data_IF_267621993824
#
_entry.id   IF_267621993824
#
_cell.length_a   1.000
_cell.length_b   1.000
_cell.length_c   1.000
_cell.angle_alpha   90.00
_cell.angle_beta   90.00
_cell.angle_gamma   90.00
#
_symmetry.space_group_name_H-M   'P 1'
#
loop_
_entity.id
_entity.type
_entity.pdbx_description
1 polymer ?
#
# COMPACT_ATOMS: atom_id res chain seq x y z
N UNK A 1 -2.56 13.70 22.02
CA UNK A 1 -2.60 13.52 20.75
C UNK A 1 -3.29 12.52 20.23
N UNK A 2 -3.98 12.74 19.37
CA UNK A 2 -5.04 11.62 18.81
C UNK A 2 -5.29 11.10 17.53
N UNK A 3 -5.06 9.89 16.77
CA UNK A 3 -5.43 9.27 15.42
C UNK A 3 -6.57 8.87 15.45
N UNK A 4 -7.57 10.42 14.49
CA UNK A 4 -8.96 9.62 14.01
C UNK A 4 -8.88 8.54 12.90
N UNK A 5 -9.42 7.83 12.47
CA UNK A 5 -8.85 7.01 11.67
C UNK A 5 -10.60 6.57 10.62
N UNK A 6 -11.11 6.86 10.07
CA UNK A 6 -12.28 6.73 9.22
C UNK A 6 -11.63 5.49 8.24
N UNK A 7 -12.09 4.28 8.46
CA UNK A 7 -12.09 3.46 7.19
C UNK A 7 -13.43 3.41 6.51
N UNK A 8 -13.08 2.16 5.23
CA UNK A 8 -14.08 2.27 4.24
C UNK A 8 -15.03 3.64 3.93
N UNK A 9 -14.11 4.46 3.47
CA UNK A 9 -14.96 5.93 3.53
C UNK A 9 -15.51 6.10 2.54
N UNK A 10 -15.58 5.23 1.31
CA UNK A 10 -16.34 5.08 0.17
C UNK A 10 -17.78 4.44 0.54
N UNK A 11 -18.01 4.04 1.78
CA UNK A 11 -19.35 3.30 2.14
C UNK A 11 -20.23 4.35 2.64
N UNK A 12 -19.92 5.50 3.14
CA UNK A 12 -20.27 6.80 3.68
C UNK A 12 -20.06 8.04 2.74
N UNK A 13 -19.27 8.33 1.82
CA UNK A 13 -18.74 9.54 1.61
C UNK A 13 -18.33 9.26 -0.54
N UNK A 14 -20.27 8.42 -0.92
CA UNK A 14 -19.97 8.21 -2.02
C UNK A 14 -20.54 9.68 -3.01
N UNK A 15 -20.18 9.92 -3.89
CA UNK A 15 -20.18 11.00 -4.87
C UNK A 15 -21.72 11.28 -4.83
N UNK A 16 -22.61 12.50 -4.67
CA UNK A 16 -24.50 12.64 -4.59
C UNK A 16 -24.16 12.52 -6.14
N UNK A 17 -25.74 11.64 -6.36
CA UNK A 17 -26.01 11.09 -7.79
C UNK A 17 -26.81 10.11 -7.76
N UNK A 18 -26.69 9.18 -7.13
CA UNK A 18 -27.55 7.85 -7.46
C UNK A 18 -28.60 7.76 -7.04
N UNK A 19 -28.94 8.35 -6.18
CA UNK A 19 -31.04 7.82 -5.75
C UNK A 19 -31.72 8.85 -5.61
N UNK A 20 -32.74 9.25 -6.43
CA UNK A 20 -33.91 9.92 -6.13
C UNK A 20 -34.50 9.08 -5.24
N UNK A 21 -34.50 8.86 -4.26
CA UNK A 21 -35.29 8.51 -3.44
C UNK A 21 -35.17 8.67 -1.72
N UNK A 22 -35.73 8.96 -1.04
CA UNK A 22 -35.22 9.58 0.87
C UNK A 22 -34.52 8.95 1.76
N UNK A 23 -33.96 7.67 0.62
CA UNK A 23 -33.23 7.18 1.44
C UNK A 23 -31.15 7.80 1.38
N UNK A 24 -31.29 8.91 0.58
CA UNK A 24 -29.59 9.12 0.32
C UNK A 24 -29.67 10.32 1.38
N UNK A 25 -30.46 10.94 2.35
CA UNK A 25 -30.26 11.98 3.05
C UNK A 25 -29.32 11.88 4.25
N UNK A 26 -29.77 10.93 4.65
CA UNK A 26 -28.94 10.54 5.87
C UNK A 26 -27.09 10.54 5.68
N UNK A 27 -26.79 9.70 4.36
CA UNK A 27 -25.13 10.06 4.17
C UNK A 27 -24.72 11.40 4.30
N UNK A 28 -25.37 11.93 3.22
CA UNK A 28 -25.49 13.65 2.63
C UNK A 28 -25.39 14.32 4.05
N UNK A 29 -26.23 14.30 5.48
CA UNK A 29 -26.02 14.87 6.15
C UNK A 29 -24.61 14.44 7.11
N UNK A 30 -24.35 12.80 7.24
CA UNK A 30 -22.73 12.55 7.72
C UNK A 30 -21.59 13.12 7.04
N UNK A 31 -21.40 12.98 5.87
CA UNK A 31 -20.39 13.90 5.26
C UNK A 31 -20.56 15.09 5.88
N UNK A 32 -21.51 16.24 5.58
CA UNK A 32 -21.42 17.43 5.93
C UNK A 32 -20.83 17.37 7.23
N UNK A 33 -21.28 16.82 8.00
CA UNK A 33 -21.00 17.24 9.88
C UNK A 33 -19.94 16.96 9.77
N UNK A 34 -19.42 16.06 9.34
CA UNK A 34 -17.47 15.46 8.95
C UNK A 34 -16.52 16.09 8.42
N UNK A 35 -17.39 16.94 7.41
CA UNK A 35 -16.90 18.32 7.08
C UNK A 35 -16.37 19.65 7.62
N UNK A 36 -17.82 19.73 8.30
CA UNK A 36 -17.61 20.52 9.19
C UNK A 36 -17.04 20.88 10.40
N UNK A 37 -16.79 19.56 11.11
CA UNK A 37 -15.96 18.98 12.30
C UNK A 37 -14.18 19.09 11.81
N UNK A 38 -14.18 19.05 10.75
CA UNK A 38 -12.60 18.83 10.11
C UNK A 38 -12.60 20.26 9.99
N UNK A 39 -13.05 21.07 9.42
CA UNK A 39 -13.15 22.29 9.15
C UNK A 39 -12.75 23.16 10.57
N UNK A 40 -13.87 22.63 11.18
CA UNK A 40 -13.72 23.54 13.00
C UNK A 40 -12.22 23.13 13.51
N UNK A 41 -11.46 22.21 13.28
CA UNK A 41 -10.68 21.45 13.63
C UNK A 41 -9.47 22.45 13.50
N UNK A 42 -9.14 23.21 14.23
CA UNK A 42 -8.08 24.09 14.10
C UNK A 42 -6.75 23.58 14.50
N UNK A 43 -5.87 24.10 13.96
CA UNK A 43 -4.37 24.17 14.08
C UNK A 43 -3.72 23.94 15.50
N UNK A 44 -4.65 24.03 16.54
CA UNK A 44 -4.02 24.01 17.83
C UNK A 44 -4.76 22.60 18.68
N UNK A 45 -5.65 22.05 17.78
CA UNK A 45 -5.92 20.61 18.50
C UNK A 45 -4.67 19.18 17.78
N UNK A 46 -4.08 18.87 18.60
CA UNK A 46 -2.78 17.72 18.03
C UNK A 46 -4.18 16.13 17.74
N UNK A 47 -4.91 16.36 16.76
CA UNK A 47 -5.58 15.32 16.20
C UNK A 47 -4.88 15.10 14.63
N UNK A 48 -4.94 13.64 14.42
CA UNK A 48 -4.65 13.58 13.01
C UNK A 48 -5.52 12.92 12.64
N UNK A 49 -6.47 13.14 11.20
CA UNK A 49 -7.45 12.39 10.61
C UNK A 49 -6.82 11.46 9.17
N UNK A 50 -7.13 10.60 9.29
CA UNK A 50 -6.53 9.30 8.75
C UNK A 50 -8.05 8.60 7.65
N UNK A 51 -7.92 8.32 6.09
CA UNK A 51 -9.15 7.96 5.91
C UNK A 51 -8.61 6.86 4.76
N UNK A 52 -9.13 5.57 4.81
CA UNK A 52 -9.25 4.50 3.70
C UNK A 52 -10.48 4.42 2.83
N UNK A 53 -10.14 3.87 1.54
CA UNK A 53 -10.97 3.55 0.51
C UNK A 53 -10.50 2.45 -0.56
N UNK A 54 -11.41 2.15 -0.70
CA UNK A 54 -10.87 1.05 -2.43
C UNK A 54 -11.38 1.39 -3.63
N UNK A 55 -12.53 2.45 -3.23
CA UNK A 55 -13.13 3.29 -4.17
C UNK A 55 -12.87 4.47 -4.59
N UNK A 56 -11.93 5.01 -4.90
CA UNK A 56 -11.04 6.58 -4.88
C UNK A 56 -11.59 7.40 -6.00
N UNK A 57 -12.47 6.22 -7.36
CA UNK A 57 -13.40 6.75 -8.13
C UNK A 57 -14.84 7.69 -7.86
N UNK A 58 -15.35 7.36 -6.41
CA UNK A 58 -16.56 8.06 -6.16
C UNK A 58 -16.36 8.70 -5.20
N UNK A 59 -15.27 8.90 -3.97
CA UNK A 59 -15.20 10.11 -3.43
C UNK A 59 -15.74 11.17 -3.51
N UNK A 60 -16.25 11.67 -2.88
CA UNK A 60 -17.08 13.45 -2.98
C UNK A 60 -15.42 14.13 -2.98
N UNK A 61 -15.59 15.28 -3.96
CA UNK A 61 -13.93 15.70 -3.87
C UNK A 61 -14.30 16.99 -3.04
N UNK A 62 -14.99 17.44 -2.35
CA UNK A 62 -15.06 17.96 -0.92
C UNK A 62 -14.04 17.72 -0.40
N UNK A 63 -14.15 16.44 0.23
CA UNK A 63 -13.34 15.98 1.08
C UNK A 63 -11.63 16.15 1.20
N UNK A 64 -11.40 15.86 -0.09
CA UNK A 64 -10.10 16.14 -0.77
C UNK A 64 -9.58 17.78 -0.83
N UNK A 65 -10.42 18.21 -0.14
CA UNK A 65 -9.78 20.12 -0.50
C UNK A 65 -9.00 19.85 0.55
N UNK A 66 -7.40 21.29 0.35
CA UNK A 66 -6.60 21.66 1.17
C UNK A 66 -7.37 21.99 2.53
N UNK A 67 -6.78 21.28 3.90
CA UNK A 67 -7.11 21.69 5.40
C UNK A 67 -7.92 20.73 5.60
N UNK A 68 -8.25 19.45 4.46
CA UNK A 68 -9.11 18.28 5.24
C UNK A 68 -8.18 17.13 4.82
N UNK A 69 -8.75 16.30 4.05
CA UNK A 69 -8.15 14.70 3.54
C UNK A 69 -7.03 15.36 2.61
N UNK A 70 -6.01 16.08 2.57
CA UNK A 70 -5.10 17.26 1.35
C UNK A 70 -4.13 16.31 1.43
N UNK A 71 -3.46 15.47 2.11
CA UNK A 71 -2.48 14.24 1.80
C UNK A 71 -3.21 13.07 1.49
N UNK A 72 -3.19 12.75 -0.14
CA UNK A 72 -3.59 11.77 -0.56
C UNK A 72 -2.10 10.54 -0.77
N UNK A 73 -2.25 9.22 -0.27
CA UNK A 73 -1.43 8.38 -0.09
C UNK A 73 -1.96 7.33 -0.61
N UNK A 74 -1.29 6.69 -1.92
CA UNK A 74 -1.21 5.38 -2.43
C UNK A 74 -1.08 3.94 -1.72
N UNK A 75 -1.80 3.28 -1.44
CA UNK A 75 -1.37 2.05 -1.25
C UNK A 75 -1.12 0.75 -2.45
N UNK A 76 0.21 0.69 -3.08
CA UNK A 76 -0.35 -0.56 -3.90
C UNK A 76 0.05 -1.98 -3.49
N UNK A 77 -0.29 -2.38 -4.71
CA UNK A 77 -0.08 -3.97 -4.06
C UNK A 77 1.30 -4.11 -3.73
N UNK A 78 1.89 -5.83 -2.93
CA UNK A 78 3.21 -5.68 -3.09
C UNK A 78 3.94 -6.27 -3.83
N UNK A 79 5.14 -5.28 -4.38
CA UNK A 79 6.32 -6.17 -4.56
C UNK A 79 6.97 -7.77 -4.07
N UNK A 80 7.82 -7.99 -4.61
CA UNK A 80 8.69 -8.83 -4.30
C UNK A 80 9.23 -9.31 -2.82
N UNK A 81 9.83 -8.12 -2.78
CA UNK A 81 10.54 -7.65 -1.58
C UNK A 81 9.57 -7.71 -0.40
N UNK A 82 8.37 -6.77 -0.33
CA UNK A 82 7.58 -6.65 0.18
C UNK A 82 6.65 -7.72 0.65
N UNK A 83 6.54 -8.62 -0.34
CA UNK A 83 5.66 -10.18 -0.04
C UNK A 83 6.81 -10.69 0.58
N UNK A 84 7.77 -11.14 0.41
CA UNK A 84 8.87 -11.85 1.97
C UNK A 84 8.70 -10.89 3.19
N UNK A 85 8.85 -9.78 2.81
CA UNK A 85 8.30 -9.15 4.25
C UNK A 85 6.79 -9.92 4.84
N UNK A 86 5.85 -9.68 4.14
CA UNK A 86 4.78 -10.04 4.69
C UNK A 86 4.70 -11.56 5.09
N UNK A 87 5.42 -12.34 4.43
CA UNK A 87 5.25 -13.83 4.74
C UNK A 87 6.01 -14.09 5.94
N UNK A 88 7.46 -13.39 6.33
CA UNK A 88 8.24 -13.58 7.62
C UNK A 88 7.11 -12.65 8.72
N UNK A 89 6.30 -11.29 8.36
CA UNK A 89 5.78 -10.96 9.32
C UNK A 89 4.78 -11.67 9.66
N UNK A 90 3.96 -12.57 9.17
CA UNK A 90 2.97 -13.31 9.50
C UNK A 90 3.67 -14.83 10.25
N UNK A 91 4.39 -15.45 9.86
CA UNK A 91 4.88 -16.57 10.11
C UNK A 91 6.00 -16.06 11.49
N UNK A 92 6.17 -15.14 11.61
CA UNK A 92 6.92 -14.38 13.28
C UNK A 92 6.97 -15.26 14.10
N UNK A 93 6.00 -15.60 14.73
CA UNK A 93 5.00 -16.17 15.85
C UNK A 93 5.48 -17.82 15.35
N UNK A 94 5.32 -18.54 14.20
CA UNK A 94 4.77 -19.68 14.02
C UNK A 94 6.16 -20.71 13.52
N UNK A 95 6.10 -22.00 14.45
CA UNK A 95 7.56 -22.61 13.89
C UNK A 95 7.33 -23.02 12.68
N UNK A 96 8.13 -22.58 11.62
CA UNK A 96 8.55 -23.09 10.56
C UNK A 96 9.49 -23.99 10.23
N UNK A 97 9.61 -24.93 8.92
CA UNK A 97 10.53 -25.71 8.95
C UNK A 97 11.59 -25.60 8.29
N UNK A 98 12.95 -25.85 8.06
CA UNK A 98 13.93 -25.34 7.70
C UNK A 98 14.09 -25.59 5.89
N UNK A 99 13.05 -25.94 5.47
CA UNK A 99 12.60 -26.41 3.71
C UNK A 99 12.02 -25.42 3.27
N UNK A 100 11.56 -24.61 4.22
CA UNK A 100 10.19 -23.91 3.68
C UNK A 100 10.75 -22.47 3.41
N UNK A 101 11.42 -22.31 1.58
CA UNK A 101 11.61 -20.88 0.92
C UNK A 101 10.84 -20.42 0.98
N UNK A 102 10.38 -18.71 1.62
CA UNK A 102 9.74 -17.47 1.51
C UNK A 102 10.05 -16.80 0.49
N UNK A 103 11.51 -16.63 -0.11
CA UNK A 103 11.23 -15.62 -1.47
C UNK A 103 11.05 -16.45 -2.47
N UNK A 104 11.20 -18.06 -2.63
CA UNK A 104 10.22 -18.62 -3.46
C UNK A 104 8.84 -18.15 -3.53
N UNK A 105 8.07 -18.87 -1.95
CA UNK A 105 6.96 -18.05 -2.06
C UNK A 105 6.35 -16.78 -2.80
N UNK A 106 7.12 -15.73 -2.32
CA UNK A 106 6.89 -14.74 -2.51
C UNK A 106 7.14 -14.28 -4.13
N UNK A 107 8.32 -14.71 -5.00
CA UNK A 107 8.19 -14.99 -6.41
C UNK A 107 7.35 -15.45 -7.32
N UNK A 108 6.69 -16.58 -6.77
CA UNK A 108 5.41 -17.31 -7.17
C UNK A 108 3.89 -16.85 -7.04
N UNK A 109 3.75 -15.46 -6.01
CA UNK A 109 2.70 -15.18 -5.32
C UNK A 109 2.86 -13.55 -6.36
N UNK A 110 2.81 -12.97 -7.23
CA UNK A 110 3.16 -11.95 -8.19
C UNK A 110 1.30 -11.92 -8.13
N UNK A 111 1.29 -10.48 -7.51
CA UNK A 111 -0.38 -10.35 -7.83
C UNK A 111 -1.29 -10.51 -6.97
N UNK A 112 -0.54 -11.13 -6.17
CA UNK A 112 -1.01 -10.73 -4.35
C UNK A 112 -1.16 -9.97 -3.67
N UNK A 113 -2.60 -9.54 -2.89
CA UNK A 113 -2.46 -8.86 -1.58
C UNK A 113 -1.94 -9.38 -0.40
N UNK A 114 -1.85 -8.15 0.37
CA UNK A 114 -1.22 -8.63 1.65
C UNK A 114 -1.97 -9.99 2.61
N UNK A 115 -3.60 -10.00 2.07
CA UNK A 115 -4.34 -10.41 2.84
C UNK A 115 -4.55 -12.45 2.09
N UNK A 116 -3.92 -11.85 0.59
CA UNK A 116 -4.17 -12.99 0.09
C UNK A 116 -2.74 -13.98 0.24
N UNK A 117 -1.95 -13.37 0.82
CA UNK A 117 -0.65 -14.30 1.50
C UNK A 117 -0.88 -14.44 2.93
N UNK A 118 -1.67 -13.79 3.67
CA UNK A 118 -1.75 -14.31 4.96
C UNK A 118 -2.63 -15.41 5.16
N UNK A 119 -3.55 -15.70 4.26
CA UNK A 119 -4.65 -16.49 3.92
C UNK A 119 -3.86 -17.82 3.66
N UNK A 120 -2.66 -17.86 2.62
CA UNK A 120 -1.60 -18.97 2.28
C UNK A 120 -1.22 -19.56 3.71
N UNK A 121 -0.49 -18.60 4.39
CA UNK A 121 0.07 -18.96 5.98
C UNK A 121 -0.88 -19.27 6.52
N UNK A 122 -2.36 -18.72 6.84
CA UNK A 122 -3.01 -19.31 8.23
C UNK A 122 -3.85 -20.80 7.45
N UNK A 123 -3.56 -21.12 6.24
CA UNK A 123 -3.76 -22.15 5.10
C UNK A 123 -2.98 -23.39 6.05
N UNK A 124 -1.49 -22.64 5.20
CA UNK A 124 -0.79 -23.97 5.86
C UNK A 124 -0.61 -24.38 7.05
N UNK A 125 -0.57 -23.69 8.01
CA UNK A 125 -1.11 -23.58 9.26
C UNK A 125 -2.34 -24.27 9.95
N UNK A 126 -3.40 -24.22 9.26
CA UNK A 126 -4.49 -25.22 9.64
C UNK A 126 -3.98 -26.79 8.97
N UNK A 127 -3.54 -26.62 8.12
CA UNK A 127 -2.71 -28.49 7.38
C UNK A 127 -1.75 -28.49 8.59
N UNK A 128 -1.08 -27.88 9.25
CA UNK A 128 0.08 -28.48 9.91
C UNK A 128 -0.62 -29.41 11.23
N UNK A 129 -1.48 -28.18 11.97
CA UNK A 129 -2.46 -28.85 13.14
C UNK A 129 -3.30 -29.77 12.53
N UNK A 130 -4.01 -29.83 11.34
CA UNK A 130 -4.70 -31.04 11.33
C UNK A 130 -3.98 -32.32 10.70
N UNK A 131 -2.69 -32.20 10.06
CA UNK A 131 -1.28 -33.32 10.15
C UNK A 131 -1.05 -33.57 11.57
N UNK A 132 -0.92 -33.19 12.74
CA UNK A 132 -0.01 -33.23 14.32
C UNK A 132 -1.51 -33.74 14.95
N UNK A 133 -2.78 -33.42 15.05
CA UNK A 133 -3.69 -33.98 15.42
C UNK A 133 -3.61 -35.38 14.81
N UNK A 134 -3.67 -35.72 13.79
CA UNK A 134 -4.16 -37.18 12.82
C UNK A 134 -2.76 -38.03 13.55
N UNK A 135 -1.82 -37.66 13.59
CA UNK A 135 -0.48 -38.02 13.95
C UNK A 135 -0.60 -39.17 15.78
N UNK A 136 -1.05 -37.72 16.14
CA UNK A 136 -1.25 -38.04 17.79
C UNK A 136 -2.53 -39.46 18.18
N UNK A 137 -3.63 -38.70 17.27
CA UNK A 137 -4.15 -40.15 17.68
C UNK A 137 -4.10 -41.14 16.57
N UNK A 138 -3.41 -41.24 15.57
CA UNK A 138 -2.35 -42.36 15.64
C UNK A 138 -1.30 -43.36 16.64
N UNK A 139 -0.47 -42.34 17.25
CA UNK A 139 0.16 -42.36 18.12
C UNK A 139 -0.45 -43.66 19.21
N UNK A 140 -1.26 -42.63 20.01
CA UNK A 140 -2.42 -43.25 20.88
C UNK A 140 -3.04 -44.57 20.49
N UNK A 141 -3.73 -45.02 19.49
CA UNK A 141 -3.99 -46.23 18.77
C UNK A 141 -3.00 -47.28 18.76
N UNK A 142 -1.92 -46.94 18.04
CA UNK A 142 -0.58 -48.03 18.15
C UNK A 142 -0.09 -48.30 19.77
N UNK A 143 -0.38 -47.34 20.95
CA UNK A 143 -0.02 -47.00 22.23
C UNK A 143 -0.93 -48.03 22.47
N UNK A 144 -1.82 -48.04 22.50
CA UNK A 144 -3.35 -48.96 22.96
C UNK A 144 -2.86 -50.24 22.44
N UNK A 145 -2.89 -50.75 21.19
CA UNK A 145 -2.60 -51.88 21.29
C UNK A 145 -1.12 -52.67 21.28
N UNK A 146 0.05 -51.83 21.97
CA UNK A 146 1.64 -52.48 21.86
C UNK A 146 1.07 -52.74 23.55
N UNK A 147 1.03 -52.06 24.53
CA UNK A 147 0.66 -52.89 25.45
C UNK A 147 1.70 -52.13 26.29
N UNK A 148 2.74 -51.66 25.81
CA UNK A 148 4.59 -51.04 26.38
C UNK A 148 3.86 -49.62 26.94
N UNK A 149 4.62 -49.34 28.18
CA UNK A 149 4.51 -48.42 29.09
C UNK A 149 6.01 -48.01 28.35
N UNK A 150 6.17 -46.99 27.73
CA UNK A 150 7.10 -46.20 26.72
C UNK A 150 7.10 -45.07 27.70
N UNK A 151 8.08 -44.76 28.34
CA UNK A 151 8.52 -43.28 28.96
C UNK A 151 8.49 -42.13 28.33
N UNK A 152 8.13 -40.92 28.80
CA UNK A 152 7.90 -39.68 28.05
C UNK A 152 8.60 -39.17 27.01
N UNK A 153 8.20 -39.75 25.50
CA UNK A 153 8.93 -39.14 24.65
C UNK A 153 8.61 -37.52 24.23
N UNK A 154 9.78 -37.20 24.46
CA UNK A 154 9.40 -35.64 23.89
C UNK A 154 8.40 -35.01 22.77
N UNK A 155 7.26 -35.00 22.68
CA UNK A 155 6.52 -34.38 21.68
C UNK A 155 6.96 -33.33 21.03
N UNK A 156 7.72 -33.30 19.73
CA UNK A 156 7.97 -32.18 18.88
C UNK A 156 6.92 -31.82 18.47
N UNK A 157 7.44 -30.23 19.05
CA UNK A 157 6.36 -28.85 18.60
C UNK A 157 6.20 -29.35 16.57
N UNK A 158 4.92 -29.39 16.05
CA UNK A 158 4.78 -29.85 15.39
C UNK A 158 5.44 -28.42 13.88
N UNK A 159 6.09 -28.50 12.77
CA UNK A 159 6.41 -27.46 12.37
C UNK A 159 6.05 -27.27 11.17
N UNK A 160 5.76 -26.07 10.24
CA UNK A 160 4.98 -26.20 9.15
C UNK A 160 5.53 -26.41 7.87
N UNK A 161 5.47 -26.97 7.52
CA UNK A 161 6.41 -27.99 6.14
C UNK A 161 6.18 -26.98 4.91
N UNK A 162 7.16 -27.05 4.27
CA UNK A 162 7.05 -26.90 2.50
C UNK A 162 5.52 -27.52 2.09
N UNK A 163 5.31 -29.29 2.38
CA UNK A 163 4.10 -30.04 1.83
C UNK A 163 2.56 -28.97 2.49
N UNK A 164 3.04 -28.43 3.23
CA UNK A 164 1.95 -27.60 3.98
C UNK A 164 1.61 -26.33 2.82
N UNK A 165 2.17 -25.55 2.70
CA UNK A 165 2.48 -24.69 1.36
C UNK A 165 2.06 -24.83 0.38
N UNK A 166 2.83 -26.59 -0.15
CA UNK A 166 2.11 -26.59 -1.30
C UNK A 166 1.16 -26.91 -1.57
N UNK A 167 0.06 -27.33 -0.53
CA UNK A 167 -0.98 -27.62 -0.79
C UNK A 167 -2.01 -26.69 -0.38
N UNK A 168 -1.46 -25.77 0.41
CA UNK A 168 -1.90 -24.17 0.72
C UNK A 168 -2.28 -23.51 -0.88
N UNK A 169 -0.72 -23.51 -1.27
CA UNK A 169 -0.97 -22.89 -2.66
C UNK A 169 -1.88 -23.45 -3.93
N UNK A 170 -2.12 -24.77 -3.98
CA UNK A 170 -3.35 -25.11 -4.79
C UNK A 170 -4.88 -24.72 -4.54
N UNK A 171 -4.79 -23.72 -3.48
CA UNK A 171 -5.77 -23.72 -3.82
C UNK A 171 -6.60 -21.60 -3.90
N UNK A 172 -4.80 -21.17 -3.49
CA UNK A 172 -4.27 -20.06 -3.22
C UNK A 172 -5.87 -18.97 -4.71
N UNK A 173 -6.23 -17.81 -4.56
CA UNK A 173 -6.72 -17.48 -5.15
C UNK A 173 -6.24 -15.89 -5.12
N UNK A 174 -5.91 -15.12 -6.13
CA UNK A 174 -5.81 -13.60 -6.31
C UNK A 174 -6.93 -12.41 -5.63
N UNK A 175 -7.06 -12.20 -5.10
CA UNK A 175 -8.41 -11.09 -4.56
C UNK A 175 -8.63 -10.11 -5.36
N UNK A 176 -7.55 -9.68 -6.10
CA UNK A 176 -7.84 -7.92 -7.02
C UNK A 176 -7.07 -8.90 -8.71
N UNK A 177 -7.93 -8.32 -9.70
CA UNK A 177 -7.97 -8.38 -11.31
C UNK A 177 -7.29 -7.74 -11.34
N UNK A 178 -6.33 -8.17 -12.68
CA UNK A 178 -5.43 -7.14 -13.74
C UNK A 178 -6.06 -6.22 -13.87
N UNK A 179 -7.66 -5.76 -13.80
CA UNK A 179 -8.33 -5.37 -14.71
C UNK A 179 -8.39 -3.93 -13.71
N UNK A 180 -8.43 -4.28 -12.54
CA UNK A 180 -8.26 -3.59 -11.04
C UNK A 180 -7.40 -2.31 -11.07
N UNK A 181 -5.92 -3.38 -10.88
CA UNK A 181 -4.61 -3.46 -10.80
C UNK A 181 -4.16 -1.82 -12.00
N UNK A 182 -4.68 -1.98 -12.93
CA UNK A 182 -4.70 -1.04 -13.92
C UNK A 182 -5.53 0.42 -13.70
N UNK A 183 -6.71 -0.08 -13.28
CA UNK A 183 -7.32 1.35 -12.92
C UNK A 183 -6.76 2.21 -12.06
N UNK A 184 -6.35 0.96 -10.93
CA UNK A 184 -5.78 1.93 -9.42
C UNK A 184 -4.56 2.13 -9.91
N UNK A 185 -3.81 1.67 -10.91
CA UNK A 185 -2.52 2.49 -11.37
C UNK A 185 -2.54 3.81 -12.05
N UNK A 186 -3.31 3.65 -12.60
CA UNK A 186 -3.53 4.96 -13.63
C UNK A 186 -4.33 5.94 -13.16
N UNK A 187 -5.65 6.17 -11.85
CA UNK A 187 -5.56 6.58 -11.04
C UNK A 187 -4.41 7.49 -10.25
N UNK A 188 -3.75 6.25 -9.56
CA UNK A 188 -2.43 6.91 -8.84
C UNK A 188 -1.49 8.29 -9.79
N UNK A 189 -1.29 8.02 -10.74
CA UNK A 189 -1.19 8.60 -11.91
C UNK A 189 -1.64 10.10 -12.15
N UNK A 190 -2.46 10.02 -12.04
CA UNK A 190 -3.75 11.20 -12.29
C UNK A 190 -3.25 11.98 -11.19
N UNK A 191 -3.24 11.38 -9.89
CA UNK A 191 -3.42 12.34 -8.19
C UNK A 191 -2.40 12.66 -8.37
N UNK A 192 -0.87 12.26 -9.16
CA UNK A 192 0.33 12.57 -8.72
C UNK A 192 0.44 14.35 -10.07
N UNK A 193 -0.67 14.03 -10.93
CA UNK A 193 -0.62 15.25 -11.97
C UNK A 193 -1.55 16.35 -11.61
N UNK A 194 -2.29 15.65 -11.13
CA UNK A 194 -3.28 17.17 -10.29
C UNK A 194 -2.52 18.17 -9.19
N UNK A 195 -1.70 17.19 -8.77
CA UNK A 195 -1.14 18.18 -8.23
C UNK A 195 0.02 18.92 -8.42
N UNK A 196 0.34 18.62 -9.75
CA UNK A 196 2.01 19.42 -10.26
C UNK A 196 1.23 20.60 -10.74
N UNK A 197 1.09 21.62 -9.75
CA UNK A 197 1.13 23.15 -10.16
C UNK A 197 2.23 23.39 -9.85
N UNK A 198 3.44 22.43 -9.42
CA UNK A 198 4.18 23.12 -8.35
C UNK A 198 5.70 23.00 -9.85
N UNK A 199 5.82 21.96 -11.01
CA UNK A 199 7.01 21.43 -11.72
C UNK A 199 7.23 22.81 -12.44
N UNK A 200 6.79 23.94 -13.03
CA UNK A 200 6.26 25.05 -14.16
C UNK A 200 6.18 26.20 -13.30
N UNK A 201 6.10 26.14 -11.94
CA UNK A 201 5.83 27.91 -11.42
C UNK A 201 7.82 28.50 -11.28
N UNK A 202 7.47 29.30 -12.50
CA UNK A 202 8.67 30.25 -12.32
C UNK A 202 8.30 31.42 -12.17
N UNK A 203 8.66 32.34 -11.28
CA UNK A 203 8.47 33.80 -11.40
C UNK A 203 8.98 34.42 -12.56
N UNK A 204 8.40 35.28 -13.23
CA UNK A 204 8.79 35.98 -14.02
C UNK A 204 10.36 37.01 -13.79
N UNK A 205 11.31 36.63 -14.64
CA UNK A 205 12.43 36.81 -13.98
C UNK A 205 13.77 35.97 -14.20
N UNK A 206 13.76 34.64 -13.47
CA UNK A 206 14.58 33.51 -13.50
C UNK A 206 15.30 33.58 -14.51
N UNK A 207 16.46 34.24 -14.72
CA UNK A 207 17.42 33.74 -15.73
C UNK A 207 18.05 32.43 -15.56
N UNK A 208 18.20 31.90 -16.60
CA UNK A 208 18.75 30.61 -16.82
C UNK A 208 20.27 31.18 -17.28
N UNK A 209 21.23 30.71 -15.67
CA UNK A 209 22.70 30.61 -15.47
C UNK A 209 22.75 29.17 -16.10
N UNK A 210 22.77 28.58 -17.16
CA UNK A 210 23.59 27.81 -17.69
C UNK A 210 24.18 28.37 -18.71
N UNK A 211 25.62 28.57 -18.66
CA UNK A 211 26.95 29.14 -19.76
C UNK A 211 27.87 27.96 -19.55
N UNK A 212 27.73 27.25 -20.79
CA UNK A 212 28.61 26.28 -21.03
C UNK A 212 29.11 26.34 -22.74
N UNK A 213 30.14 26.24 -23.20
CA UNK A 213 30.76 26.43 -24.43
C UNK A 213 30.69 27.43 -25.22
N UNK A 214 31.08 28.05 -25.52
CA UNK A 214 32.91 28.55 -26.36
C UNK A 214 31.77 29.96 -27.77
N UNK A 215 32.55 30.64 -28.34
CA UNK A 215 32.53 31.29 -29.11
C UNK A 215 33.67 31.02 -30.70
N UNK A 216 32.63 30.35 -31.91
CA UNK A 216 33.75 30.35 -32.56
C UNK A 216 33.11 31.77 -34.02
N UNK A 217 34.36 32.52 -33.96
CA UNK A 217 33.74 33.91 -34.58
C UNK A 217 34.79 34.07 -35.24
N UNK A 218 34.74 34.22 -37.06
CA UNK A 218 36.15 34.73 -37.33
C UNK A 218 36.04 36.24 -37.86
N UNK A 219 37.23 36.18 -38.20
CA UNK A 219 37.32 38.07 -38.62
C UNK A 219 37.08 38.38 -39.72
N UNK A 220 37.15 39.69 -40.47
CA UNK A 220 37.91 40.96 -39.81
C UNK A 220 37.25 42.21 -40.57
N UNK A 221 37.23 43.24 -40.91
CA UNK A 221 38.76 44.11 -40.43
C UNK A 221 38.83 45.47 -39.92
N UNK A 222 39.67 46.08 -39.57
CA UNK A 222 39.24 47.69 -38.64
C UNK A 222 39.46 48.71 -39.68
N UNK A 223 38.78 49.78 -38.67
CA UNK A 223 38.90 51.20 -38.80
C UNK A 223 38.07 52.00 -38.02
N UNK A 224 38.58 53.13 -37.66
CA UNK A 224 39.86 53.81 -37.42
C UNK A 224 39.42 54.53 -35.77
N UNK A 225 40.39 55.03 -35.37
CA UNK A 225 40.48 56.39 -34.42
C UNK A 225 39.52 57.29 -33.85
N UNK A 226 39.79 57.83 -32.65
CA UNK A 226 39.08 58.81 -32.49
C UNK A 226 38.27 59.37 -30.96
N UNK A 227 39.45 59.53 -30.04
CA UNK A 227 39.06 60.01 -28.38
C UNK A 227 37.92 60.89 -28.46
N UNK A 228 37.31 60.76 -27.09
CA UNK A 228 36.88 62.16 -26.35
C UNK A 228 36.58 61.73 -25.28
N UNK A 229 37.12 62.39 -24.07
CA UNK A 229 36.77 62.61 -23.04
C UNK A 229 35.12 63.19 -22.41
N UNK A 230 34.35 62.71 -21.37
CA UNK A 230 34.15 63.75 -20.32
C UNK A 230 32.87 63.00 -19.47
N UNK A 231 34.04 63.22 -17.88
CA UNK A 231 33.58 63.09 -16.80
C UNK A 231 32.79 64.64 -16.71
N UNK A 232 31.46 64.72 -16.59
CA UNK A 232 30.95 66.02 -16.15
C UNK A 232 29.71 65.41 -15.48
#
# INVERSE_FOLDING_TARGET
PCVLFFDELDSIAKARGGNVGDAGGAADRVINQILTEMDGMGAKKNVFIIGATNRPDIIDPAILRPGRLDQLIYIPLPDDKSREAILKANLRKSPLAKDVDLTYIAKVTQGFSGADLTEICQRACKLAIRQAIEAEVRREKERAEKQTMEMDEDDPVPEITRAHFEEAMKFARRSVSDNDIRKYEMFAQTLQQSRGFGQNFRFPGASSTSQGSGPNVPANPPGDNGDDDLYS
#
